data_IF_380490569015
#
_entry.id   IF_380490569015
#
_cell.length_a   1.000
_cell.length_b   1.000
_cell.length_c   1.000
_cell.angle_alpha   90.00
_cell.angle_beta   90.00
_cell.angle_gamma   90.00
#
_symmetry.space_group_name_H-M   'P 1'
#
loop_
_entity.id
_entity.type
_entity.pdbx_description
1 polymer ?
#
# COMPACT_ATOMS: atom_id res chain seq x y z
N UNK A 1 8.32 -0.11 18.29
CA UNK A 1 9.11 -1.43 18.53
C UNK A 1 8.19 -1.71 19.93
N UNK A 2 8.38 -1.52 20.89
CA UNK A 2 6.71 -2.79 21.68
C UNK A 2 6.05 -3.00 21.34
N UNK A 3 4.93 -2.17 20.77
CA UNK A 3 3.55 -1.65 20.62
C UNK A 3 3.59 -2.94 19.86
N UNK A 4 4.07 -2.87 18.50
CA UNK A 4 4.31 -3.58 17.58
C UNK A 4 4.98 -4.64 17.72
N UNK A 5 5.55 -5.55 18.66
CA UNK A 5 6.29 -6.96 19.16
C UNK A 5 5.10 -7.29 19.86
N UNK A 6 3.83 -6.66 20.49
CA UNK A 6 2.89 -7.11 21.38
C UNK A 6 1.78 -7.56 19.95
N UNK A 7 1.86 -6.19 19.23
CA UNK A 7 0.69 -6.99 18.09
C UNK A 7 1.04 -8.34 17.14
N UNK A 8 2.23 -8.72 16.76
CA UNK A 8 2.66 -9.80 16.35
C UNK A 8 2.57 -11.00 17.24
N UNK A 9 3.24 -10.68 18.30
CA UNK A 9 3.10 -12.20 19.24
C UNK A 9 1.69 -12.45 19.50
N UNK A 10 1.17 -11.49 20.10
CA UNK A 10 -0.70 -11.85 20.24
C UNK A 10 -1.17 -12.40 18.95
N UNK A 11 -1.29 -11.91 17.64
CA UNK A 11 -1.44 -13.10 16.40
C UNK A 11 -0.87 -14.00 16.54
N UNK A 12 0.37 -14.07 16.53
CA UNK A 12 1.16 -15.39 16.56
C UNK A 12 0.76 -16.26 17.57
N UNK A 13 0.21 -16.14 19.05
CA UNK A 13 -0.09 -16.93 19.58
C UNK A 13 -1.60 -17.61 19.65
N UNK A 14 -2.36 -16.40 19.14
CA UNK A 14 -3.87 -17.36 18.62
C UNK A 14 -3.97 -18.04 17.60
N UNK A 15 -2.69 -17.99 16.44
CA UNK A 15 -2.80 -18.45 15.72
C UNK A 15 -2.02 -20.19 15.50
N UNK A 16 -1.07 -19.76 17.05
CA UNK A 16 -0.54 -21.55 17.81
C UNK A 16 -1.41 -22.54 18.48
N UNK A 17 -2.33 -21.25 19.03
CA UNK A 17 -3.57 -21.95 20.24
C UNK A 17 -4.37 -22.18 19.21
N UNK A 18 -5.09 -22.06 18.29
CA UNK A 18 -5.64 -22.23 17.35
C UNK A 18 -7.18 -21.68 17.69
N UNK A 19 -7.15 -20.85 18.80
CA UNK A 19 -8.58 -20.07 19.16
C UNK A 19 -8.34 -18.50 19.24
N UNK A 20 -9.07 -17.70 19.00
CA UNK A 20 -9.78 -16.51 19.31
C UNK A 20 -9.62 -16.76 21.22
N UNK A 21 -8.79 -15.35 21.15
CA UNK A 21 -9.04 -15.18 23.17
C UNK A 21 -9.91 -13.98 23.60
N UNK A 22 -10.64 -14.18 23.98
CA UNK A 22 -11.87 -13.56 24.21
C UNK A 22 -12.13 -13.56 25.44
N UNK A 23 -11.83 -14.53 26.67
CA UNK A 23 -12.73 -14.67 27.58
C UNK A 23 -11.45 -15.81 28.49
N UNK A 24 -12.28 -15.30 29.71
CA UNK A 24 -11.30 -16.03 30.80
C UNK A 24 -11.38 -17.24 30.98
N UNK A 25 -12.06 -18.40 30.24
CA UNK A 25 -11.77 -19.73 29.51
C UNK A 25 -10.45 -19.83 29.14
N UNK A 26 -10.54 -19.19 28.07
CA UNK A 26 -9.76 -19.30 26.98
C UNK A 26 -8.04 -19.27 27.60
N UNK A 27 -8.05 -18.12 28.66
CA UNK A 27 -6.97 -17.98 29.26
C UNK A 27 -6.56 -18.82 30.08
N UNK A 28 -6.96 -19.55 30.45
CA UNK A 28 -6.78 -20.54 31.50
C UNK A 28 -6.73 -22.08 30.47
N UNK A 29 -7.22 -21.92 29.88
CA UNK A 29 -6.77 -23.06 28.51
C UNK A 29 -5.68 -22.66 28.10
N UNK A 30 -4.97 -21.21 27.57
CA UNK A 30 -3.64 -21.05 27.15
C UNK A 30 -2.37 -20.69 27.77
N UNK A 31 -2.73 -20.76 29.07
CA UNK A 31 -2.17 -20.90 29.92
C UNK A 31 -1.20 -22.38 30.26
N UNK A 32 -2.65 -22.77 30.29
CA UNK A 32 -2.21 -24.78 30.47
C UNK A 32 -1.33 -25.05 29.22
N UNK A 33 -1.37 -24.64 27.61
CA UNK A 33 -0.90 -24.97 26.54
C UNK A 33 0.26 -24.56 26.66
N UNK A 34 0.79 -23.41 26.91
CA UNK A 34 1.85 -22.49 27.17
C UNK A 34 2.83 -23.50 28.23
N UNK A 35 2.27 -23.42 29.32
CA UNK A 35 3.24 -24.41 30.34
C UNK A 35 3.06 -25.69 30.00
N UNK A 36 2.27 -26.76 29.10
CA UNK A 36 2.29 -27.99 28.82
C UNK A 36 3.78 -28.20 27.70
N UNK A 37 3.98 -26.84 26.52
CA UNK A 37 4.64 -27.29 25.37
C UNK A 37 6.43 -26.64 25.69
N UNK A 38 5.66 -25.50 26.68
CA UNK A 38 8.03 -24.64 26.90
C UNK A 38 8.26 -24.89 28.32
N UNK A 39 7.35 -25.37 29.42
CA UNK A 39 7.77 -25.32 30.79
C UNK A 39 7.55 -23.86 31.42
N UNK A 40 7.51 -22.81 30.58
CA UNK A 40 7.02 -21.97 31.47
C UNK A 40 5.61 -20.88 31.90
N UNK A 41 6.14 -20.32 33.52
CA UNK A 41 5.14 -20.33 34.21
C UNK A 41 4.69 -18.86 33.36
N UNK A 42 3.32 -18.63 32.79
CA UNK A 42 2.45 -17.21 32.56
C UNK A 42 1.23 -16.94 33.43
N UNK A 43 1.32 -16.22 34.14
CA UNK A 43 -0.26 -15.64 34.77
C UNK A 43 -1.26 -15.32 34.42
N UNK A 44 -1.95 -16.20 34.45
CA UNK A 44 -3.50 -15.81 34.19
C UNK A 44 -3.98 -14.17 33.87
N UNK A 45 -3.63 -13.28 34.69
CA UNK A 45 -3.62 -11.70 34.93
C UNK A 45 -2.57 -11.61 33.89
N UNK A 46 -1.91 -11.87 33.65
CA UNK A 46 -0.80 -11.32 32.64
C UNK A 46 -1.16 -11.77 31.27
N UNK A 47 -2.30 -12.53 31.08
CA UNK A 47 -2.66 -13.21 29.87
C UNK A 47 -3.83 -12.02 29.81
N UNK A 48 -4.17 -12.04 30.19
CA UNK A 48 -6.10 -11.43 30.19
C UNK A 48 -5.71 -9.64 30.09
N UNK A 49 -4.57 -9.24 30.64
CA UNK A 49 -3.71 -7.86 30.06
C UNK A 49 -3.67 -7.97 29.06
N UNK A 50 -2.58 -8.77 28.38
CA UNK A 50 -1.69 -8.66 27.27
C UNK A 50 -3.27 -9.27 26.34
N UNK A 51 -4.24 -10.00 25.87
CA UNK A 51 -5.20 -9.62 25.11
C UNK A 51 -6.52 -8.69 24.89
N UNK A 52 -6.12 -8.07 26.45
CA UNK A 52 -7.16 -6.77 26.34
C UNK A 52 -8.50 -7.02 27.08
N UNK A 53 -8.23 -8.19 28.18
CA UNK A 53 -9.77 -8.56 28.65
C UNK A 53 -9.88 -7.64 30.15
N UNK A 54 -8.81 -7.25 30.21
CA UNK A 54 -8.75 -5.97 31.21
C UNK A 54 -7.77 -4.65 31.13
N UNK A 55 -8.36 -3.40 31.51
CA UNK A 55 -7.69 -2.23 31.36
C UNK A 55 -6.24 -2.66 32.14
N UNK A 56 -5.05 -2.31 31.74
CA UNK A 56 -3.62 -2.18 32.02
C UNK A 56 -3.16 -1.09 31.48
N UNK A 57 -2.54 -0.25 32.60
CA UNK A 57 -1.92 1.25 32.43
C UNK A 57 -0.35 1.13 32.72
N UNK A 58 0.18 -0.66 32.23
CA UNK A 58 1.25 -0.83 31.79
C UNK A 58 1.44 -2.03 30.98
N UNK A 59 2.51 -1.78 30.31
CA UNK A 59 3.16 -2.72 28.77
C UNK A 59 3.43 -4.12 29.14
N UNK A 60 3.76 -5.21 28.76
CA UNK A 60 4.07 -6.50 29.10
C UNK A 60 5.24 -6.67 29.05
N UNK A 61 5.86 -7.34 30.14
CA UNK A 61 7.35 -7.52 30.36
C UNK A 61 8.25 -8.12 29.03
N UNK A 62 9.41 -7.76 29.01
CA UNK A 62 9.75 -8.14 27.58
C UNK A 62 10.27 -10.23 27.74
N UNK A 63 10.18 -10.26 29.28
CA UNK A 63 10.13 -12.12 29.69
C UNK A 63 9.18 -12.34 28.90
N UNK A 64 7.34 -11.93 29.33
CA UNK A 64 6.99 -12.23 28.65
C UNK A 64 6.61 -12.51 27.37
N UNK A 65 6.83 -11.55 26.87
CA UNK A 65 6.94 -11.81 25.26
C UNK A 65 8.08 -12.95 24.39
N UNK A 66 9.03 -12.87 25.25
CA UNK A 66 10.06 -13.99 24.99
C UNK A 66 9.47 -15.37 24.98
N UNK A 67 8.89 -15.81 26.43
CA UNK A 67 7.65 -17.07 26.76
C UNK A 67 6.83 -17.03 25.62
N UNK A 68 6.04 -16.03 25.57
CA UNK A 68 4.85 -16.34 24.64
C UNK A 68 5.51 -16.61 22.69
N UNK A 69 7.38 -15.54 22.77
CA UNK A 69 7.51 -15.90 21.21
C UNK A 69 7.96 -17.63 21.18
N UNK A 70 8.73 -17.75 22.52
CA UNK A 70 9.05 -19.13 22.19
C UNK A 70 8.15 -20.39 21.99
N UNK A 71 6.90 -20.24 23.11
CA UNK A 71 5.68 -20.45 22.60
C UNK A 71 5.16 -20.95 21.58
N UNK A 72 5.18 -19.55 20.70
CA UNK A 72 4.99 -19.73 19.16
C UNK A 72 6.10 -20.39 18.08
N UNK A 73 6.91 -21.08 18.87
CA UNK A 73 8.40 -21.36 17.70
C UNK A 73 9.36 -20.03 17.18
N UNK A 74 9.22 -19.42 17.92
CA UNK A 74 10.38 -18.27 17.45
C UNK A 74 11.15 -18.19 18.42
N UNK A 75 13.15 -18.29 18.31
CA UNK A 75 14.02 -17.71 18.96
C UNK A 75 14.13 -16.91 20.04
N UNK A 76 13.44 -15.52 18.85
CA UNK A 76 13.40 -13.98 19.98
C UNK A 76 12.30 -13.35 20.06
N UNK A 77 11.81 -12.38 20.20
CA UNK A 77 10.76 -11.47 19.64
C UNK A 77 11.36 -10.43 18.36
N UNK A 78 12.41 -10.86 17.92
CA UNK A 78 13.02 -9.62 16.75
C UNK A 78 12.75 -10.63 15.71
N UNK A 79 13.08 -12.23 15.81
CA UNK A 79 12.57 -13.29 14.88
C UNK A 79 11.20 -12.89 14.49
N UNK A 80 10.10 -13.00 15.35
CA UNK A 80 8.86 -13.22 15.04
C UNK A 80 8.32 -11.99 14.26
N UNK A 81 9.11 -10.44 14.49
CA UNK A 81 8.82 -8.91 14.15
C UNK A 81 9.17 -9.47 12.67
N UNK A 82 10.48 -10.12 12.61
CA UNK A 82 11.33 -10.45 10.96
C UNK A 82 10.17 -11.18 9.97
N UNK A 83 9.69 -12.25 10.38
CA UNK A 83 8.89 -13.16 9.98
C UNK A 83 7.50 -12.51 9.54
N UNK A 84 7.08 -11.75 10.90
CA UNK A 84 5.55 -10.78 10.43
C UNK A 84 5.72 -9.83 8.76
N UNK A 85 7.08 -8.65 8.84
CA UNK A 85 7.62 -8.26 8.23
C UNK A 85 8.12 -8.85 6.33
N UNK A 86 8.13 -9.80 6.64
CA UNK A 86 8.48 -10.71 5.30
C UNK A 86 7.16 -11.32 5.17
N UNK A 87 6.38 -11.88 5.97
CA UNK A 87 4.90 -12.13 5.24
C UNK A 87 4.32 -11.69 5.06
N UNK A 88 4.28 -9.99 5.37
CA UNK A 88 3.24 -8.71 4.71
C UNK A 88 4.02 -8.51 3.84
N UNK A 89 5.50 -8.87 3.50
CA UNK A 89 6.31 -8.05 2.39
C UNK A 89 5.97 -9.42 1.15
N UNK A 90 5.32 -10.12 1.41
CA UNK A 90 5.20 -11.07 0.49
C UNK A 90 3.77 -11.20 -0.29
N UNK A 91 2.37 -11.23 0.99
CA UNK A 91 1.10 -10.76 0.49
C UNK A 91 1.20 -9.37 -0.24
N UNK A 92 1.98 -8.41 0.03
CA UNK A 92 1.60 -7.09 -0.45
C UNK A 92 2.09 -7.34 -1.87
N UNK A 93 3.83 -8.22 -2.08
CA UNK A 93 3.97 -8.69 -3.53
C UNK A 93 3.02 -9.07 -4.51
N UNK A 94 2.43 -10.40 -3.70
CA UNK A 94 1.24 -10.92 -4.43
C UNK A 94 0.24 -10.37 -4.65
N UNK A 95 -0.24 -9.19 -4.43
CA UNK A 95 -1.37 -8.35 -4.30
C UNK A 95 -0.63 -7.54 -5.35
N UNK A 96 0.28 -6.75 -5.88
CA UNK A 96 0.70 -5.70 -6.25
C UNK A 96 0.57 -6.56 -7.70
N UNK A 97 0.79 -7.76 -7.33
CA UNK A 97 1.42 -8.76 -8.87
C UNK A 97 -0.17 -8.85 -9.22
N UNK A 98 -0.94 -9.44 -8.55
CA UNK A 98 -2.50 -9.66 -9.09
C UNK A 98 -3.04 -8.48 -9.86
N UNK A 99 -2.70 -7.59 -9.10
CA UNK A 99 -3.36 -5.58 -9.86
C UNK A 99 -2.77 -5.68 -11.23
N UNK A 100 -1.50 -5.88 -11.09
CA UNK A 100 -0.37 -5.32 -12.29
C UNK A 100 -1.37 -6.70 -13.13
N UNK A 101 -1.59 -8.10 -13.34
CA UNK A 101 -2.08 -8.80 -13.79
C UNK A 101 -3.59 -8.36 -14.58
N UNK A 102 -4.46 -7.92 -13.58
CA UNK A 102 -5.79 -7.27 -14.27
C UNK A 102 -5.50 -6.22 -14.79
N UNK A 103 -4.77 -5.62 -14.70
CA UNK A 103 -4.20 -4.30 -15.81
C UNK A 103 -3.14 -4.57 -16.80
N UNK A 104 -3.24 -5.93 -17.10
CA UNK A 104 -2.08 -6.11 -18.58
C UNK A 104 -3.25 -6.91 -19.17
N UNK A 105 -3.71 -7.80 -18.39
CA UNK A 105 -4.71 -9.39 -19.30
C UNK A 105 -6.05 -8.70 -20.08
N UNK A 106 -6.53 -8.24 -18.72
CA UNK A 106 -8.05 -7.56 -19.28
C UNK A 106 -7.91 -6.75 -20.46
N UNK A 107 -8.53 -7.50 -21.60
CA UNK A 107 -9.03 -6.91 -22.76
C UNK A 107 -9.93 -6.12 -22.63
N UNK A 108 -9.99 -4.59 -23.18
CA UNK A 108 -10.99 -3.67 -22.80
C UNK A 108 -11.56 -2.95 -24.15
N UNK A 109 -12.39 -3.60 -25.14
CA UNK A 109 -12.59 -3.43 -26.23
C UNK A 109 -13.40 -1.82 -26.43
N UNK A 110 -13.97 -1.71 -25.56
CA UNK A 110 -14.89 -0.05 -25.10
C UNK A 110 -14.15 0.29 -24.63
N UNK A 111 -13.69 2.15 -25.33
CA UNK A 111 -13.08 2.76 -24.06
C UNK A 111 -14.17 3.12 -23.09
N UNK A 112 -15.10 3.13 -23.13
CA UNK A 112 -16.53 3.10 -22.03
C UNK A 112 -16.95 2.70 -21.08
N UNK A 113 -16.06 1.06 -21.07
CA UNK A 113 -16.43 0.13 -20.42
C UNK A 113 -16.60 0.47 -18.98
N UNK A 114 -17.60 0.12 -18.72
CA UNK A 114 -18.32 0.92 -17.19
C UNK A 114 -17.59 -0.50 -16.10
N UNK A 115 -17.52 -1.53 -16.48
CA UNK A 115 -16.61 -2.77 -15.40
C UNK A 115 -15.09 -2.52 -15.60
N UNK A 116 -14.95 -2.24 -16.41
CA UNK A 116 -13.44 -2.10 -16.13
C UNK A 116 -13.18 -0.51 -15.04
N UNK A 117 -13.88 0.49 -16.00
CA UNK A 117 -13.82 1.97 -15.10
C UNK A 117 -14.16 1.59 -13.51
N UNK A 118 -15.16 0.38 -13.52
CA UNK A 118 -15.64 0.54 -11.50
C UNK A 118 -14.39 -0.33 -11.07
N UNK A 119 -13.55 -1.07 -12.29
CA UNK A 119 -12.08 -2.07 -11.45
C UNK A 119 -11.57 -1.22 -11.10
N UNK A 120 -11.46 -0.25 -11.62
CA UNK A 120 -10.18 1.26 -11.43
C UNK A 120 -10.46 2.00 -10.04
N UNK A 121 -11.95 2.61 -10.48
CA UNK A 121 -12.46 3.21 -9.40
C UNK A 121 -12.45 2.53 -8.16
N UNK A 122 -12.82 1.34 -7.87
CA UNK A 122 -12.84 0.55 -6.26
C UNK A 122 -11.24 0.37 -6.45
N UNK A 123 -9.79 0.21 -7.11
CA UNK A 123 -8.95 -0.43 -6.73
C UNK A 123 -7.95 1.15 -6.60
N UNK A 124 -8.76 2.30 -7.13
CA UNK A 124 -8.46 3.98 -6.51
C UNK A 124 -8.58 3.52 -4.87
N UNK A 125 -9.61 3.62 -4.70
CA UNK A 125 -10.36 3.67 -3.33
C UNK A 125 -9.90 2.50 -2.26
N UNK A 126 -9.67 1.58 -2.83
CA UNK A 126 -8.31 0.37 -1.82
C UNK A 126 -6.98 0.99 -1.69
N UNK A 127 -6.37 1.53 -2.76
CA UNK A 127 -5.02 2.43 -2.13
C UNK A 127 -5.51 3.66 -1.43
N UNK A 128 -6.28 4.21 -1.18
CA UNK A 128 -6.79 4.98 -0.05
C UNK A 128 -6.78 4.70 1.47
N UNK A 129 -7.10 3.42 1.71
CA UNK A 129 -7.06 2.79 2.46
C UNK A 129 -5.81 2.25 2.65
N UNK A 130 -5.01 1.58 1.95
CA UNK A 130 -3.60 1.11 2.22
C UNK A 130 -2.55 1.76 1.72
N UNK A 131 -2.15 3.01 2.01
CA UNK A 131 -0.71 3.93 1.85
C UNK A 131 0.36 3.05 1.16
N UNK A 132 0.30 1.94 2.04
CA UNK A 132 2.06 1.69 1.55
C UNK A 132 2.03 0.67 0.22
N UNK A 133 1.09 0.68 -0.31
CA UNK A 133 0.50 -0.15 -1.60
C UNK A 133 0.84 0.69 -2.74
N UNK A 134 0.72 2.02 -2.35
CA UNK A 134 0.15 3.11 -3.47
C UNK A 134 1.61 2.59 -4.33
N UNK A 135 2.54 3.21 -4.08
CA UNK A 135 3.54 3.70 -4.77
C UNK A 135 4.32 2.00 -5.69
N UNK A 136 4.28 1.05 -5.20
CA UNK A 136 4.23 -0.09 -5.70
C UNK A 136 3.58 -0.50 -6.72
N UNK A 137 1.87 -0.44 -6.31
CA UNK A 137 1.17 -0.41 -7.57
C UNK A 137 1.51 0.61 -8.65
N UNK A 138 1.11 1.83 -8.22
CA UNK A 138 1.39 2.60 -9.08
C UNK A 138 2.50 2.61 -10.43
N UNK A 139 3.96 2.10 -10.26
CA UNK A 139 4.80 1.93 -10.40
C UNK A 139 4.27 0.45 -11.79
N UNK A 140 3.60 -0.53 -11.22
CA UNK A 140 3.16 -2.01 -11.70
C UNK A 140 2.17 -1.79 -13.34
N UNK A 141 1.79 -0.33 -12.56
CA UNK A 141 -0.14 0.05 -13.13
C UNK A 141 0.69 0.88 -14.47
N UNK A 142 1.44 1.68 -14.61
CA UNK A 142 2.10 2.22 -15.28
C UNK A 142 2.60 1.75 -16.34
N UNK A 143 3.56 0.75 -16.40
CA UNK A 143 4.01 -0.52 -17.07
C UNK A 143 2.64 -1.04 -18.19
N UNK A 144 1.78 -0.78 -17.87
CA UNK A 144 0.21 -1.30 -18.47
C UNK A 144 0.03 -0.23 -19.66
N UNK A 145 -0.78 -0.41 -20.66
CA UNK A 145 -1.52 0.57 -21.72
C UNK A 145 -2.66 0.79 -20.84
N UNK A 146 -3.61 -0.35 -20.28
CA UNK A 146 -4.98 0.09 -19.96
C UNK A 146 -4.48 0.73 -18.42
N UNK A 147 -3.04 0.83 -17.45
CA UNK A 147 -3.05 1.81 -16.24
C UNK A 147 -2.59 2.96 -17.38
N UNK A 148 -2.10 3.62 -18.25
CA UNK A 148 -1.93 4.49 -18.76
C UNK A 148 -3.09 5.42 -19.17
N UNK A 149 -3.77 4.65 -19.58
CA UNK A 149 -5.17 5.19 -20.67
C UNK A 149 -6.35 5.37 -19.25
N UNK A 150 -6.32 4.12 -18.39
CA UNK A 150 -7.50 4.43 -17.51
C UNK A 150 -6.82 4.99 -16.19
N UNK A 151 -6.26 4.54 -15.60
CA UNK A 151 -6.08 5.09 -14.29
C UNK A 151 -5.05 6.20 -13.99
N UNK A 152 -4.50 6.60 -15.05
CA UNK A 152 -3.61 7.84 -15.44
C UNK A 152 -4.23 9.01 -16.05
N UNK A 153 -5.13 8.27 -17.64
CA UNK A 153 -5.49 9.43 -18.39
C UNK A 153 -6.37 9.62 -18.12
N UNK A 154 -7.38 9.13 -17.46
CA UNK A 154 -9.14 9.27 -17.63
C UNK A 154 -9.51 9.39 -15.67
N UNK A 155 -8.32 8.76 -15.44
CA UNK A 155 -8.98 9.11 -13.77
C UNK A 155 -7.77 9.62 -12.93
N UNK A 156 -8.00 10.95 -13.35
CA UNK A 156 -7.17 12.19 -12.89
C UNK A 156 -7.72 12.49 -11.37
N UNK A 157 -6.65 12.36 -10.54
CA UNK A 157 -6.77 12.74 -8.98
C UNK A 157 -6.45 13.87 -9.26
N UNK A 158 -6.61 14.93 -9.34
CA UNK A 158 -6.22 16.09 -9.04
C UNK A 158 -6.31 17.03 -7.44
N UNK A 159 -7.12 16.21 -6.63
CA UNK A 159 -7.14 16.52 -5.14
C UNK A 159 -5.63 15.84 -4.45
N UNK A 160 -5.40 14.42 -4.96
CA UNK A 160 -3.66 13.97 -4.99
C UNK A 160 -2.59 14.38 -5.89
N UNK A 161 -2.73 15.14 -6.69
CA UNK A 161 -1.34 15.67 -7.20
C UNK A 161 -0.56 16.22 -6.51
N UNK A 162 -0.75 17.13 -5.55
CA UNK A 162 0.42 17.22 -4.79
C UNK A 162 0.97 15.87 -3.57
N UNK A 163 0.35 15.38 -3.58
CA UNK A 163 0.63 13.83 -3.08
C UNK A 163 0.96 12.59 -4.00
N UNK A 164 0.37 11.37 -3.88
CA UNK A 164 0.94 10.15 -4.47
C UNK A 164 0.41 10.14 -6.01
N UNK A 165 -0.52 10.94 -6.38
CA UNK A 165 -1.09 11.21 -7.89
C UNK A 165 -0.02 11.33 -8.67
N UNK A 166 0.50 12.73 -7.95
CA UNK A 166 1.64 13.54 -9.02
C UNK A 166 2.79 12.69 -8.90
N UNK A 167 3.46 11.90 -7.61
CA UNK A 167 4.57 11.24 -7.91
C UNK A 167 4.44 9.86 -8.60
N UNK A 168 3.09 9.44 -8.53
CA UNK A 168 2.80 8.42 -9.46
C UNK A 168 2.91 9.06 -11.30
N UNK A 169 2.43 10.05 -11.42
CA UNK A 169 3.06 10.96 -12.75
C UNK A 169 4.43 10.63 -13.60
N UNK A 170 5.38 10.39 -12.01
CA UNK A 170 6.69 10.24 -12.53
C UNK A 170 7.13 9.15 -13.67
N UNK A 171 6.36 8.08 -12.71
CA UNK A 171 6.34 6.06 -13.39
C UNK A 171 5.41 6.38 -14.87
N UNK A 172 4.64 7.37 -14.39
CA UNK A 172 3.78 7.18 -15.99
C UNK A 172 4.75 7.95 -16.62
N UNK A 173 5.50 8.71 -16.82
CA UNK A 173 6.25 9.29 -17.55
C UNK A 173 7.35 8.84 -18.28
N UNK A 174 8.05 8.17 -17.37
CA UNK A 174 8.82 6.90 -17.81
C UNK A 174 8.62 5.81 -18.59
N UNK A 175 7.74 5.24 -17.95
CA UNK A 175 7.00 4.20 -19.43
C UNK A 175 6.27 4.98 -20.45
N UNK A 176 5.36 5.62 -20.19
CA UNK A 176 4.48 6.10 -21.56
C UNK A 176 5.17 7.62 -22.30
N UNK A 177 6.23 7.34 -23.16
CA UNK A 177 7.28 7.99 -24.20
C UNK A 177 6.40 8.28 -25.41
N UNK A 178 4.97 8.41 -25.52
CA UNK A 178 4.33 8.84 -26.53
C UNK A 178 4.26 10.35 -26.48
N UNK A 179 4.16 11.24 -27.62
CA UNK A 179 4.03 12.71 -27.36
C UNK A 179 3.16 13.09 -26.62
N UNK A 180 1.71 12.56 -27.04
CA UNK A 180 0.53 12.77 -25.97
C UNK A 180 0.56 12.47 -24.62
N UNK A 181 1.41 11.27 -24.55
CA UNK A 181 1.58 10.77 -22.79
C UNK A 181 2.46 12.26 -22.32
N UNK A 182 3.59 12.66 -23.05
CA UNK A 182 4.86 12.98 -22.61
C UNK A 182 4.01 14.23 -22.24
N UNK A 183 3.30 15.48 -22.90
CA UNK A 183 2.65 16.36 -22.85
C UNK A 183 1.39 16.36 -21.57
N UNK A 184 0.58 15.39 -21.13
CA UNK A 184 -0.20 15.27 -20.61
C UNK A 184 0.49 15.13 -19.16
N UNK A 185 1.40 14.30 -18.78
CA UNK A 185 2.02 14.36 -17.40
C UNK A 185 2.68 15.54 -17.43
N UNK A 186 3.68 15.76 -18.15
CA UNK A 186 4.50 17.25 -17.94
C UNK A 186 3.53 18.15 -17.51
N UNK A 187 2.41 17.92 -18.49
CA UNK A 187 1.52 19.43 -18.29
C UNK A 187 0.83 19.37 -16.45
N UNK A 188 0.37 18.11 -16.38
CA UNK A 188 0.00 18.09 -14.96
C UNK A 188 1.09 18.15 -13.59
N UNK A 189 2.14 17.49 -14.01
CA UNK A 189 3.68 18.19 -12.97
C UNK A 189 3.86 19.81 -13.31
N UNK A 190 3.83 20.30 -13.86
CA UNK A 190 3.90 21.57 -14.18
C UNK A 190 2.71 21.98 -13.59
N UNK A 191 1.21 21.62 -13.16
CA UNK A 191 0.70 22.45 -12.72
C UNK A 191 0.56 21.51 -11.19
N UNK A 192 1.04 20.56 -11.18
CA UNK A 192 1.31 20.25 -9.42
C UNK A 192 2.52 21.53 -8.76
N UNK A 193 3.45 21.84 -9.26
CA UNK A 193 4.47 22.24 -8.76
C UNK A 193 4.13 23.74 -8.86
N UNK A 194 3.19 24.37 -9.55
CA UNK A 194 2.42 25.69 -9.66
C UNK A 194 2.01 26.09 -8.52
N UNK A 195 0.86 25.11 -7.87
CA UNK A 195 -0.01 24.60 -6.66
C UNK A 195 1.21 24.47 -5.44
N UNK A 196 1.71 23.87 -5.72
CA UNK A 196 3.19 23.97 -4.62
C UNK A 196 3.96 24.78 -4.59
N UNK A 197 4.02 26.19 -5.58
CA UNK A 197 5.06 27.00 -5.17
C UNK A 197 6.40 26.37 -5.85
N UNK A 198 6.73 25.46 -6.21
CA UNK A 198 8.25 24.85 -6.58
C UNK A 198 8.48 25.41 -8.09
N UNK A 199 8.72 27.05 -8.08
CA UNK A 199 8.79 27.96 -9.63
C UNK A 199 10.13 26.34 -10.00
N UNK A 200 11.09 26.15 -9.71
CA UNK A 200 12.26 25.49 -10.64
C UNK A 200 11.58 24.13 -11.18
N UNK A 201 10.98 23.34 -10.74
CA UNK A 201 10.70 22.33 -11.24
C UNK A 201 8.93 22.74 -11.97
N UNK A 202 8.35 23.60 -11.72
CA UNK A 202 7.54 24.27 -12.69
C UNK A 202 7.87 24.49 -13.69
N UNK A 203 9.05 25.45 -14.43
CA UNK A 203 9.69 25.48 -15.33
C UNK A 203 10.32 24.52 -16.17
N UNK A 204 10.87 23.91 -14.96
CA UNK A 204 11.15 22.19 -16.02
C UNK A 204 10.47 21.27 -16.88
N UNK A 205 9.08 21.47 -15.99
CA UNK A 205 7.80 20.77 -16.87
C UNK A 205 7.23 21.39 -17.51
N UNK A 206 7.45 22.87 -17.52
CA UNK A 206 6.79 23.74 -18.55
C UNK A 206 7.33 24.07 -20.15
N UNK A 207 9.05 23.98 -20.07
CA UNK A 207 10.02 23.57 -21.02
C UNK A 207 9.89 22.77 -21.88
N UNK A 208 9.58 21.14 -21.05
CA UNK A 208 9.20 20.14 -21.17
C UNK A 208 8.16 19.97 -22.37
N UNK A 209 6.66 20.61 -21.98
CA UNK A 209 5.68 20.29 -22.90
C UNK A 209 6.02 21.50 -24.20
N UNK A 210 7.00 22.52 -23.93
CA UNK A 210 7.30 23.68 -25.15
C UNK A 210 8.02 22.78 -26.19
N UNK A 211 8.82 22.08 -25.57
CA UNK A 211 10.13 21.03 -26.72
C UNK A 211 9.20 20.47 -27.64
N UNK A 212 8.26 19.45 -27.31
CA UNK A 212 7.25 18.44 -28.04
C UNK A 212 6.91 19.09 -29.12
N UNK A 213 7.34 19.14 -30.06
CA UNK A 213 6.56 19.30 -31.68
C UNK A 213 5.02 18.92 -31.66
N UNK A 214 4.19 19.95 -32.46
CA UNK A 214 2.75 20.03 -32.45
C UNK A 214 2.26 19.15 -33.59
N UNK A 215 2.76 18.49 -33.92
CA UNK A 215 2.40 17.81 -35.30
C UNK A 215 1.92 16.45 -34.97
N UNK A 216 2.56 15.63 -33.30
CA UNK A 216 2.17 14.58 -33.00
C UNK A 216 0.86 14.26 -32.14
N UNK A 217 0.37 15.68 -31.47
CA UNK A 217 -0.74 15.73 -30.95
C UNK A 217 -2.38 15.58 -31.47
N UNK A 218 -2.92 14.60 -31.48
CA UNK A 218 -3.83 14.26 -31.77
C UNK A 218 -5.52 14.53 -30.89
N UNK A 219 -5.24 14.10 -29.62
CA UNK A 219 -6.21 14.57 -28.70
C UNK A 219 -6.76 15.92 -28.72
N UNK A 220 -7.93 16.49 -28.97
CA UNK A 220 -8.36 17.98 -28.52
C UNK A 220 -7.72 18.68 -27.51
N UNK A 221 -8.82 17.59 -26.54
CA UNK A 221 -8.01 17.96 -24.94
C UNK A 221 -6.50 18.62 -24.65
N UNK A 222 -5.64 17.51 -25.13
CA UNK A 222 -4.13 17.49 -24.70
C UNK A 222 -3.49 18.92 -26.08
N UNK A 223 -3.96 19.03 -27.13
CA UNK A 223 -3.71 20.27 -27.87
C UNK A 223 -3.82 21.37 -27.17
N UNK A 224 -5.27 21.51 -26.77
CA UNK A 224 -5.55 22.87 -25.47
C UNK A 224 -4.62 22.87 -24.78
N UNK A 225 -4.22 21.72 -23.82
CA UNK A 225 -3.51 21.83 -22.90
C UNK A 225 -1.52 22.54 -23.53
N UNK A 226 -1.42 21.95 -24.28
CA UNK A 226 0.02 22.56 -24.91
C UNK A 226 -0.23 23.97 -25.46
N UNK A 227 -1.49 24.75 -26.67
CA UNK A 227 -1.77 25.90 -27.06
C UNK A 227 -1.84 26.48 -25.95
N UNK A 228 -2.53 26.62 -24.57
CA UNK A 228 -2.39 27.37 -23.74
C UNK A 228 -0.99 27.20 -22.47
N UNK A 229 -0.26 26.41 -22.61
CA UNK A 229 1.17 26.60 -21.77
C UNK A 229 2.00 27.46 -22.37
#
# INVERSE_FOLDING_TARGET
MRSEAIAVIKGATERRFGKKILSYKECVELNQDIYKKTGELLSIPTIRRLFGLVRSSSLPSFSTLHALATYCGYTSVDEAIARAKTDSSQHDNSLVNYISYLFREVTVEDPYDSTYTQLVYHTIHFLQREPHLVEPILQAVAKTINGQQFYFERFIHIDKLAGYYGNGLQFYLAENQSSEGQVFGHSLLAFRYWLTMDDKSFLQHADAVLRIKTVSIQHPFLGGRYFVT
#
